data_IF_108848537514
#
_entry.id   IF_108848537514
#
_cell.length_a   1.000
_cell.length_b   1.000
_cell.length_c   1.000
_cell.angle_alpha   90.00
_cell.angle_beta   90.00
_cell.angle_gamma   90.00
#
_symmetry.space_group_name_H-M   'P 1'
#
loop_
_entity.id
_entity.type
_entity.pdbx_description
1 polymer ?
#
# COMPACT_ATOMS: atom_id res chain seq x y z
N UNK A 1 72.56 -26.84 58.03
CA UNK A 1 71.77 -28.09 58.49
C UNK A 1 71.76 -29.09 57.30
N UNK A 2 70.69 -28.92 56.96
CA UNK A 2 69.86 -29.75 55.82
C UNK A 2 70.63 -30.34 54.45
N UNK A 3 71.42 -29.39 54.38
CA UNK A 3 72.48 -30.01 52.61
C UNK A 3 73.70 -30.52 53.27
N UNK A 4 73.82 -30.16 54.88
CA UNK A 4 74.89 -31.45 55.05
C UNK A 4 74.33 -32.63 55.60
N UNK A 5 73.41 -32.55 56.08
CA UNK A 5 72.56 -34.06 56.74
C UNK A 5 72.19 -35.04 54.88
N UNK A 6 71.36 -33.96 54.40
CA UNK A 6 71.37 -34.57 52.68
C UNK A 6 72.83 -35.41 51.69
N UNK A 7 73.87 -34.31 52.22
CA UNK A 7 75.05 -34.97 51.66
C UNK A 7 75.93 -36.01 52.47
N UNK A 8 75.85 -36.06 54.03
CA UNK A 8 76.17 -37.49 54.51
C UNK A 8 75.56 -38.38 54.04
N UNK A 9 74.18 -38.61 54.27
CA UNK A 9 73.51 -39.75 53.87
C UNK A 9 73.73 -40.02 52.40
N UNK A 10 73.86 -39.01 51.53
CA UNK A 10 74.04 -39.37 50.05
C UNK A 10 75.37 -40.17 50.10
N UNK A 11 76.77 -39.57 50.54
CA UNK A 11 78.00 -40.26 51.17
C UNK A 11 77.70 -41.77 51.20
N UNK A 12 76.92 -41.75 52.40
CA UNK A 12 76.85 -43.35 53.11
C UNK A 12 75.85 -44.35 52.34
N UNK A 13 75.22 -44.13 51.35
CA UNK A 13 73.94 -44.54 50.89
C UNK A 13 74.88 -45.03 49.53
N UNK A 14 75.38 -44.37 48.99
CA UNK A 14 76.49 -44.61 47.49
C UNK A 14 77.69 -45.65 47.98
N UNK A 15 78.27 -45.16 48.87
CA UNK A 15 79.63 -45.75 49.91
C UNK A 15 79.41 -47.44 48.94
N UNK A 16 78.12 -48.02 49.21
CA UNK A 16 78.05 -49.22 48.76
C UNK A 16 77.76 -49.52 47.70
N UNK A 17 77.46 -49.04 46.41
CA UNK A 17 77.63 -49.01 45.39
C UNK A 17 78.34 -49.15 44.33
N UNK A 18 78.27 -50.19 43.57
CA UNK A 18 79.42 -49.76 42.19
C UNK A 18 79.86 -48.72 41.52
N UNK A 19 80.82 -48.05 41.16
CA UNK A 19 80.83 -47.28 40.21
C UNK A 19 79.79 -46.89 39.24
N UNK A 20 79.06 -47.99 38.21
CA UNK A 20 78.31 -48.11 37.25
C UNK A 20 76.98 -47.82 37.69
N UNK A 21 76.80 -48.51 38.95
CA UNK A 21 75.09 -48.26 39.39
C UNK A 21 75.26 -46.76 39.95
N UNK A 22 76.42 -45.96 40.61
CA UNK A 22 75.92 -44.89 40.64
C UNK A 22 75.68 -43.97 39.46
N UNK A 23 76.55 -44.08 38.46
CA UNK A 23 76.55 -43.53 37.03
C UNK A 23 74.77 -43.57 36.48
N UNK A 24 74.75 -44.66 36.49
CA UNK A 24 72.62 -44.91 36.02
C UNK A 24 72.13 -44.47 37.05
N UNK A 25 71.79 -44.31 38.02
CA UNK A 25 71.29 -43.77 39.05
C UNK A 25 71.57 -42.02 38.92
N UNK A 26 72.34 -41.28 38.70
CA UNK A 26 72.69 -39.99 38.29
C UNK A 26 72.08 -40.05 37.01
N UNK A 27 72.65 -40.38 36.37
CA UNK A 27 71.69 -40.33 34.68
C UNK A 27 70.46 -39.97 34.78
N UNK A 28 69.55 -41.24 35.40
CA UNK A 28 68.22 -41.60 35.56
C UNK A 28 67.55 -39.88 36.73
N UNK A 29 68.60 -39.30 37.19
CA UNK A 29 68.17 -38.55 38.13
C UNK A 29 68.24 -37.15 37.74
N UNK A 30 69.34 -37.16 36.57
CA UNK A 30 69.41 -35.77 35.78
C UNK A 30 68.50 -35.90 34.60
N UNK A 31 67.71 -36.88 33.85
CA UNK A 31 67.05 -37.06 33.13
C UNK A 31 65.79 -36.80 33.82
N UNK A 32 65.43 -37.48 34.78
CA UNK A 32 64.37 -37.11 35.47
C UNK A 32 64.07 -35.44 35.68
N UNK A 33 65.27 -34.72 36.37
CA UNK A 33 65.61 -33.34 36.23
C UNK A 33 65.24 -32.29 35.25
N UNK A 34 65.33 -33.21 34.15
CA UNK A 34 65.52 -32.76 32.96
C UNK A 34 64.10 -32.17 32.55
N UNK A 35 63.47 -33.69 32.68
CA UNK A 35 61.93 -33.65 32.57
C UNK A 35 60.89 -32.94 32.75
N UNK A 36 61.40 -32.94 34.28
CA UNK A 36 60.56 -32.29 35.22
C UNK A 36 60.80 -30.30 34.79
N UNK A 37 62.16 -30.01 34.70
CA UNK A 37 62.49 -28.53 33.73
C UNK A 37 61.62 -28.65 32.72
N UNK A 38 61.65 -29.12 31.55
CA UNK A 38 60.79 -29.28 30.37
C UNK A 38 59.17 -29.60 30.66
N UNK A 39 59.06 -29.91 31.47
CA UNK A 39 57.36 -30.03 31.85
C UNK A 39 56.95 -28.57 32.67
N UNK A 40 57.68 -27.55 33.23
CA UNK A 40 57.87 -26.65 33.90
C UNK A 40 57.58 -25.54 32.69
N UNK A 41 58.58 -25.54 31.57
CA UNK A 41 58.77 -24.96 30.71
C UNK A 41 57.68 -25.00 30.25
N UNK A 42 55.99 -26.13 30.19
CA UNK A 42 55.06 -26.17 29.79
C UNK A 42 55.20 -25.55 27.87
N UNK A 43 56.18 -26.36 27.26
CA UNK A 43 56.06 -26.65 25.71
C UNK A 43 54.92 -26.57 25.21
N UNK A 44 54.24 -25.51 24.18
CA UNK A 44 53.21 -25.67 23.66
C UNK A 44 53.21 -25.94 21.97
N UNK A 45 52.69 -27.05 21.84
CA UNK A 45 52.84 -27.22 19.94
C UNK A 45 51.50 -26.62 19.58
N UNK A 46 51.56 -25.00 19.31
CA UNK A 46 50.80 -24.51 18.48
C UNK A 46 50.64 -25.06 16.68
N UNK A 47 49.34 -25.22 16.74
CA UNK A 47 49.22 -25.32 14.89
C UNK A 47 48.06 -24.58 14.62
N UNK A 48 48.69 -23.73 14.09
CA UNK A 48 47.58 -22.66 13.60
C UNK A 48 47.17 -22.97 12.02
N UNK A 49 45.71 -23.65 11.56
CA UNK A 49 45.60 -23.54 10.09
C UNK A 49 44.63 -22.22 9.44
N UNK A 50 45.54 -21.90 8.64
CA UNK A 50 44.87 -20.27 8.18
C UNK A 50 44.15 -20.81 7.10
N UNK A 51 42.85 -20.61 7.52
CA UNK A 51 41.54 -21.15 6.28
C UNK A 51 41.53 -20.01 5.69
N UNK A 52 42.18 -19.29 4.65
CA UNK A 52 41.58 -18.14 3.63
C UNK A 52 40.77 -18.38 3.13
N UNK A 53 38.94 -17.83 4.07
CA UNK A 53 37.64 -17.74 3.25
C UNK A 53 37.73 -16.81 2.26
N UNK A 54 37.37 -17.14 0.46
CA UNK A 54 37.21 -16.14 -0.16
C UNK A 54 35.89 -15.43 0.28
N UNK A 55 36.16 -14.15 -0.17
CA UNK A 55 34.67 -13.46 0.32
C UNK A 55 33.51 -13.86 -0.95
N UNK A 56 32.57 -13.53 -0.37
CA UNK A 56 31.35 -14.03 -1.51
C UNK A 56 30.90 -12.87 -2.07
N UNK A 57 30.44 -12.84 -3.22
CA UNK A 57 29.89 -11.92 -3.97
C UNK A 57 28.26 -13.05 -4.73
N UNK A 58 27.47 -11.87 -4.31
CA UNK A 58 26.05 -12.35 -4.71
C UNK A 58 25.48 -11.86 -6.39
N UNK A 59 25.09 -12.58 -7.24
CA UNK A 59 24.93 -12.30 -8.52
C UNK A 59 23.21 -12.23 -8.18
N UNK A 60 22.21 -11.15 -8.52
CA UNK A 60 20.59 -11.19 -8.44
C UNK A 60 20.41 -11.01 -9.98
N UNK A 61 19.72 -11.74 -10.61
CA UNK A 61 19.32 -11.98 -11.99
C UNK A 61 17.49 -11.73 -11.81
N UNK A 62 17.44 -10.47 -12.57
CA UNK A 62 15.67 -10.46 -13.03
C UNK A 62 15.35 -11.37 -14.13
N UNK A 63 14.24 -11.82 -14.07
CA UNK A 63 14.05 -12.64 -15.15
C UNK A 63 11.95 -12.27 -15.16
N UNK A 64 11.41 -11.42 -14.69
CA UNK A 64 10.46 -10.88 -14.70
C UNK A 64 9.81 -11.22 -16.52
N UNK A 65 8.70 -10.59 -16.83
CA UNK A 65 8.43 -10.39 -18.02
C UNK A 65 8.67 -9.59 -18.78
N UNK A 66 9.09 -8.02 -18.31
CA UNK A 66 10.04 -6.80 -19.06
C UNK A 66 11.15 -7.38 -19.84
N UNK A 67 12.17 -8.48 -18.91
CA UNK A 67 13.15 -8.56 -18.88
C UNK A 67 13.13 -9.52 -20.65
N UNK A 68 11.80 -9.93 -20.80
CA UNK A 68 11.96 -10.52 -22.71
C UNK A 68 12.17 -9.29 -23.66
N UNK A 69 12.01 -8.41 -23.29
CA UNK A 69 11.91 -7.12 -24.58
C UNK A 69 13.21 -7.06 -24.86
N UNK A 70 13.49 -6.99 -26.47
CA UNK A 70 14.62 -6.52 -26.60
C UNK A 70 14.68 -4.88 -27.27
N UNK A 71 14.94 -4.58 -26.70
CA UNK A 71 14.71 -2.89 -26.68
C UNK A 71 15.97 -2.28 -27.20
N UNK A 72 17.84 -2.49 -26.89
CA UNK A 72 18.40 -2.37 -27.73
C UNK A 72 18.94 -2.55 -29.54
N UNK A 73 19.79 -1.68 -29.68
CA UNK A 73 20.07 -2.18 -30.96
C UNK A 73 20.52 -3.41 -31.72
N UNK A 74 21.04 -4.33 -30.73
CA UNK A 74 21.46 -5.15 -30.83
C UNK A 74 20.36 -6.47 -31.28
N UNK A 75 18.83 -5.90 -30.46
CA UNK A 75 17.95 -6.91 -30.84
C UNK A 75 17.96 -8.23 -29.78
N UNK A 76 18.76 -7.92 -28.54
CA UNK A 76 18.48 -8.87 -27.90
C UNK A 76 18.13 -8.68 -26.83
N UNK A 77 17.33 -9.53 -26.28
CA UNK A 77 16.58 -9.15 -24.68
C UNK A 77 17.45 -8.75 -23.92
N UNK A 78 16.79 -8.01 -23.14
CA UNK A 78 17.53 -7.46 -21.36
C UNK A 78 17.79 -9.15 -20.93
N UNK A 79 16.86 -9.84 -20.38
CA UNK A 79 17.14 -11.50 -20.02
C UNK A 79 18.59 -11.68 -20.42
N UNK A 80 18.89 -12.21 -21.78
CA UNK A 80 19.87 -12.33 -22.45
C UNK A 80 21.37 -11.26 -22.71
N UNK A 81 21.22 -10.45 -22.73
CA UNK A 81 22.17 -9.22 -21.87
C UNK A 81 22.88 -9.53 -20.52
N UNK A 82 21.68 -9.59 -19.68
CA UNK A 82 22.27 -9.65 -18.11
C UNK A 82 22.96 -11.01 -18.16
N UNK A 83 22.25 -12.19 -18.51
CA UNK A 83 22.77 -13.38 -18.67
C UNK A 83 24.82 -13.80 -18.78
N UNK A 84 24.58 -13.20 -20.35
CA UNK A 84 25.72 -13.37 -20.76
C UNK A 84 27.04 -12.52 -19.88
N UNK A 85 26.48 -11.42 -19.62
CA UNK A 85 27.24 -10.65 -18.86
C UNK A 85 27.58 -11.59 -17.67
N UNK A 86 27.03 -12.09 -16.83
CA UNK A 86 27.41 -13.03 -15.73
C UNK A 86 27.98 -14.26 -16.29
N UNK A 87 27.41 -14.75 -17.23
CA UNK A 87 28.48 -15.83 -17.89
C UNK A 87 29.82 -15.48 -18.07
N UNK A 88 30.15 -13.87 -19.18
CA UNK A 88 31.43 -13.98 -19.13
C UNK A 88 32.59 -13.30 -17.93
N UNK A 89 32.08 -12.91 -16.77
CA UNK A 89 32.25 -12.48 -15.36
C UNK A 89 32.52 -13.86 -14.45
N UNK A 90 32.07 -14.91 -14.75
CA UNK A 90 32.02 -15.76 -13.54
C UNK A 90 33.08 -16.62 -13.24
N UNK A 91 33.76 -16.84 -14.51
CA UNK A 91 35.26 -17.95 -14.61
C UNK A 91 36.20 -16.63 -13.87
N UNK A 92 36.52 -15.30 -14.44
CA UNK A 92 37.59 -14.69 -13.81
C UNK A 92 37.30 -14.45 -12.28
N UNK A 93 36.18 -14.18 -12.01
CA UNK A 93 35.59 -13.66 -10.29
C UNK A 93 35.75 -14.88 -9.43
N UNK A 94 35.67 -16.31 -10.25
CA UNK A 94 35.27 -17.48 -9.46
C UNK A 94 36.84 -17.95 -8.46
N UNK A 95 37.96 -17.18 -9.04
CA UNK A 95 39.18 -17.57 -8.60
C UNK A 95 39.49 -16.81 -7.48
N UNK A 96 39.07 -15.25 -7.19
CA UNK A 96 38.85 -14.22 -5.82
C UNK A 96 37.94 -14.36 -5.10
N UNK A 97 36.47 -15.09 -5.33
CA UNK A 97 35.56 -15.24 -4.76
C UNK A 97 34.55 -16.26 -4.86
N UNK A 98 33.69 -16.94 -3.57
CA UNK A 98 32.81 -17.59 -3.57
C UNK A 98 31.47 -16.96 -4.08
N UNK A 99 31.06 -17.68 -5.83
CA UNK A 99 29.95 -16.74 -5.90
C UNK A 99 28.19 -17.52 -5.65
N UNK A 100 27.33 -16.71 -5.48
CA UNK A 100 25.84 -16.95 -5.68
C UNK A 100 25.38 -16.49 -6.60
N UNK A 101 24.34 -17.15 -7.03
CA UNK A 101 23.32 -17.01 -7.71
C UNK A 101 22.41 -16.77 -7.68
N UNK A 102 21.09 -15.97 -7.90
CA UNK A 102 20.09 -15.79 -7.64
C UNK A 102 19.23 -15.11 -8.78
N UNK A 103 18.32 -15.78 -8.93
CA UNK A 103 17.20 -16.05 -9.83
C UNK A 103 16.21 -14.77 -9.10
N UNK A 104 15.35 -14.21 -9.67
CA UNK A 104 13.97 -13.36 -9.05
C UNK A 104 13.12 -12.74 -9.93
N UNK A 105 11.76 -13.22 -9.56
CA UNK A 105 11.26 -12.64 -10.34
C UNK A 105 9.93 -12.37 -9.06
N UNK A 106 8.65 -12.67 -8.97
CA UNK A 106 7.45 -12.80 -7.49
C UNK A 106 8.33 -13.78 -6.59
N UNK A 107 9.04 -14.88 -6.47
CA UNK A 107 10.06 -15.36 -5.40
C UNK A 107 11.58 -14.62 -6.23
N UNK A 108 12.10 -15.99 -4.75
CA UNK A 108 13.80 -15.57 -5.76
C UNK A 108 14.11 -16.61 -4.69
N UNK A 109 14.81 -17.76 -6.41
CA UNK A 109 15.43 -18.65 -6.03
C UNK A 109 17.05 -18.82 -5.88
N UNK A 110 17.68 -19.68 -5.48
CA UNK A 110 19.31 -20.11 -5.63
C UNK A 110 19.74 -20.67 -6.70
N UNK A 111 20.72 -20.75 -7.27
CA UNK A 111 21.50 -21.32 -8.68
C UNK A 111 22.09 -22.37 -7.91
N UNK A 112 22.77 -23.08 -8.34
CA UNK A 112 23.70 -24.17 -8.20
C UNK A 112 24.78 -23.65 -8.72
N UNK A 113 24.35 -23.21 -10.23
CA UNK A 113 25.89 -22.76 -11.19
C UNK A 113 25.46 -22.26 -11.82
N UNK A 114 26.54 -21.81 -12.70
CA UNK A 114 26.05 -20.55 -13.93
C UNK A 114 25.14 -21.27 -15.45
N UNK A 115 25.32 -22.92 -15.55
CA UNK A 115 24.90 -23.52 -16.55
C UNK A 115 23.22 -23.67 -16.29
N UNK A 116 22.67 -23.30 -14.99
CA UNK A 116 21.38 -23.19 -14.80
C UNK A 116 20.98 -21.96 -15.62
N UNK A 117 21.88 -21.07 -15.81
CA UNK A 117 20.99 -19.50 -16.69
C UNK A 117 20.55 -20.17 -17.91
N UNK A 118 20.98 -21.21 -18.70
CA UNK A 118 20.70 -21.66 -19.96
C UNK A 118 19.05 -21.93 -20.31
N UNK A 119 18.66 -22.64 -18.52
CA UNK A 119 17.15 -23.51 -18.91
C UNK A 119 16.32 -21.90 -18.36
N UNK A 120 16.86 -20.49 -17.76
CA UNK A 120 15.82 -19.78 -17.34
C UNK A 120 14.96 -19.29 -18.53
N UNK A 121 14.14 -18.76 -18.35
CA UNK A 121 13.21 -17.55 -19.34
C UNK A 121 12.32 -16.70 -18.24
N UNK A 122 12.80 -15.12 -18.71
CA UNK A 122 11.62 -14.20 -18.28
C UNK A 122 10.68 -14.22 -18.64
N UNK A 123 9.74 -15.09 -17.50
CA UNK A 123 8.57 -15.49 -17.67
C UNK A 123 7.74 -15.06 -16.50
N UNK A 124 8.60 -14.24 -15.59
CA UNK A 124 8.11 -13.91 -14.02
C UNK A 124 7.06 -12.50 -14.41
N UNK A 125 5.58 -12.68 -13.76
CA UNK A 125 4.44 -12.23 -13.89
C UNK A 125 4.77 -10.93 -12.94
N UNK A 126 5.70 -10.79 -12.24
CA UNK A 126 6.26 -10.00 -11.07
C UNK A 126 7.64 -9.68 -11.07
N UNK A 127 8.27 -8.66 -10.21
CA UNK A 127 9.60 -8.16 -10.07
C UNK A 127 9.04 -7.65 -8.63
N UNK A 128 10.29 -8.56 -7.85
CA UNK A 128 10.24 -8.42 -6.43
C UNK A 128 11.90 -8.40 -6.19
N UNK A 129 12.49 -7.28 -6.26
CA UNK A 129 13.72 -6.83 -5.99
C UNK A 129 13.99 -7.22 -4.35
N UNK A 130 12.51 -6.92 -3.26
CA UNK A 130 13.01 -6.82 -2.25
C UNK A 130 13.14 -8.23 -1.03
N UNK A 131 12.34 -9.33 -2.41
CA UNK A 131 12.12 -10.15 -2.08
C UNK A 131 13.64 -11.15 -2.51
N UNK A 132 14.24 -10.89 -3.19
CA UNK A 132 16.17 -10.98 -4.02
C UNK A 132 16.63 -10.58 -2.69
N UNK A 133 17.04 -9.27 -2.40
CA UNK A 133 17.61 -8.77 -1.39
C UNK A 133 17.95 -9.79 -0.19
N UNK A 134 16.44 -10.06 0.21
CA UNK A 134 15.95 -11.09 1.31
C UNK A 134 16.98 -12.47 0.95
N UNK A 135 16.35 -12.94 -0.18
CA UNK A 135 17.47 -14.22 -0.41
C UNK A 135 18.95 -13.96 -0.35
N UNK A 136 19.47 -13.04 -0.89
CA UNK A 136 20.63 -12.38 -1.03
C UNK A 136 21.64 -12.56 0.94
N UNK A 137 20.89 -12.22 1.31
CA UNK A 137 20.80 -12.30 2.59
C UNK A 137 21.15 -13.07 3.79
N UNK A 138 20.13 -14.35 2.78
CA UNK A 138 20.42 -15.52 3.57
C UNK A 138 21.79 -16.40 2.34
N UNK A 139 22.24 -16.49 1.38
CA UNK A 139 23.03 -16.92 0.72
C UNK A 139 24.22 -16.92 1.33
N UNK A 140 24.83 -16.34 2.50
CA UNK A 140 26.09 -16.48 2.93
C UNK A 140 26.07 -15.71 4.34
N UNK A 141 27.04 -16.16 4.94
CA UNK A 141 27.22 -14.97 6.36
C UNK A 141 27.21 -13.52 6.09
N UNK A 142 26.88 -12.91 7.07
CA UNK A 142 27.16 -11.13 6.49
C UNK A 142 28.59 -10.54 6.51
N UNK A 143 29.40 -10.75 7.20
CA UNK A 143 30.86 -11.07 7.15
C UNK A 143 31.53 -11.75 6.11
N UNK A 144 31.45 -12.01 5.41
CA UNK A 144 31.86 -13.28 4.14
C UNK A 144 31.48 -12.11 2.93
N UNK A 145 30.19 -11.46 2.61
CA UNK A 145 29.77 -11.05 1.50
C UNK A 145 30.19 -9.86 1.58
N UNK A 146 31.07 -9.30 0.33
CA UNK A 146 31.78 -8.68 -0.27
C UNK A 146 30.94 -7.63 -0.75
N UNK A 147 29.82 -7.93 -1.77
CA UNK A 147 29.18 -7.19 -2.59
C UNK A 147 27.95 -7.97 -2.82
N UNK A 148 26.81 -7.51 -3.74
CA UNK A 148 25.47 -8.17 -4.17
C UNK A 148 25.48 -7.14 -5.33
N UNK A 149 25.53 -8.10 -6.77
CA UNK A 149 25.15 -7.38 -8.41
C UNK A 149 23.81 -7.67 -8.35
N UNK A 150 23.21 -6.70 -8.63
CA UNK A 150 21.65 -6.63 -8.97
C UNK A 150 21.65 -6.30 -10.85
N UNK A 151 21.29 -7.42 -11.53
CA UNK A 151 20.60 -7.06 -13.07
C UNK A 151 19.21 -7.17 -12.99
N UNK A 152 18.82 -5.88 -13.56
CA UNK A 152 17.61 -5.86 -13.66
C UNK A 152 16.89 -4.86 -14.43
N UNK A 153 15.53 -4.18 -15.55
CA UNK A 153 15.78 -3.17 -15.67
C UNK A 153 14.85 -2.16 -14.63
N UNK A 154 14.95 -2.19 -13.34
CA UNK A 154 14.82 -1.24 -12.57
C UNK A 154 13.40 -1.10 -11.74
N UNK A 155 11.97 -2.20 -12.78
CA UNK A 155 10.96 -1.79 -12.42
C UNK A 155 10.47 -2.81 -11.04
N UNK A 156 10.23 -1.95 -9.96
CA UNK A 156 9.39 -2.58 -8.65
C UNK A 156 8.27 -2.93 -8.96
N UNK A 157 7.40 -3.86 -8.45
CA UNK A 157 6.26 -3.98 -8.22
C UNK A 157 5.63 -4.77 -7.47
N UNK A 158 6.02 -5.21 -6.30
CA UNK A 158 6.20 -5.51 -4.81
C UNK A 158 5.65 -4.67 -3.70
N UNK A 159 4.94 -4.59 -2.67
CA UNK A 159 4.47 -4.40 -1.72
C UNK A 159 5.37 -3.10 -1.01
N UNK A 160 6.61 -4.24 -0.89
CA UNK A 160 7.63 -4.06 0.46
C UNK A 160 9.11 -3.63 -0.42
N UNK A 161 9.14 -1.98 -0.48
CA UNK A 161 10.30 -1.22 -0.67
C UNK A 161 11.61 -2.02 -0.86
N UNK A 162 12.30 -1.84 -1.74
CA UNK A 162 13.88 -2.38 -1.66
C UNK A 162 14.54 -1.88 -1.11
N UNK A 163 14.61 -0.64 -0.74
CA UNK A 163 15.77 0.04 -0.22
C UNK A 163 15.74 -0.12 1.54
N UNK A 164 14.23 -0.13 1.79
CA UNK A 164 14.15 -0.88 3.49
C UNK A 164 14.93 -1.32 3.51
N UNK A 165 15.16 -2.97 2.62
CA UNK A 165 15.48 -4.42 2.75
C UNK A 165 16.87 -4.04 2.68
N UNK A 166 17.61 -3.44 1.67
CA UNK A 166 19.13 -3.18 1.26
C UNK A 166 19.75 -2.50 2.34
N UNK A 167 19.16 -1.07 3.02
CA UNK A 167 19.66 -0.77 4.51
C UNK A 167 19.67 -1.67 5.60
N UNK A 168 18.52 -2.31 5.79
CA UNK A 168 18.93 -3.85 7.10
C UNK A 168 20.22 -4.55 6.48
N UNK A 169 20.05 -4.92 5.14
CA UNK A 169 21.48 -6.18 4.81
C UNK A 169 22.34 -5.85 4.86
N UNK A 170 22.45 -4.46 4.48
CA UNK A 170 23.98 -3.87 5.23
C UNK A 170 25.38 -4.01 4.74
N UNK A 171 24.51 -4.51 2.92
CA UNK A 171 26.01 -4.82 2.31
C UNK A 171 25.80 -3.96 1.11
N UNK A 172 27.53 -3.77 0.36
CA UNK A 172 26.84 -3.15 -0.85
C UNK A 172 26.62 -3.57 -1.79
N UNK A 173 25.37 -3.03 -2.42
CA UNK A 173 24.12 -3.45 -3.55
C UNK A 173 24.89 -2.59 -4.53
N UNK A 174 25.36 -3.01 -6.08
CA UNK A 174 26.02 -2.49 -7.22
C UNK A 174 24.63 -2.75 -7.80
N UNK A 175 24.01 -1.85 -8.58
CA UNK A 175 22.92 -2.23 -9.48
C UNK A 175 23.28 -1.96 -10.90
N UNK A 176 23.19 -2.89 -11.68
CA UNK A 176 23.28 -2.73 -13.25
C UNK A 176 21.78 -2.82 -13.78
N UNK A 177 21.27 -1.46 -14.36
CA UNK A 177 20.51 -1.45 -15.46
C UNK A 177 20.23 -2.33 -16.57
N UNK A 178 19.52 -3.14 -16.94
CA UNK A 178 19.94 -3.73 -18.31
C UNK A 178 18.39 -3.70 -19.01
N UNK A 179 18.96 -2.76 -20.35
CA UNK A 179 17.64 -1.73 -21.25
C UNK A 179 18.21 -0.74 -21.94
N UNK A 180 18.05 -0.16 -22.84
CA UNK A 180 18.56 1.00 -23.91
C UNK A 180 17.79 2.31 -22.89
N UNK A 181 18.60 3.25 -22.94
CA UNK A 181 18.18 4.63 -22.56
C UNK A 181 17.32 5.01 -24.12
N UNK A 182 16.48 4.98 -23.92
CA UNK A 182 15.23 4.74 -24.88
C UNK A 182 14.97 6.44 -25.54
N UNK A 183 14.97 7.33 -24.79
CA UNK A 183 15.09 8.74 -25.05
C UNK A 183 16.11 8.89 -25.90
N UNK A 184 17.89 8.12 -25.75
CA UNK A 184 19.00 9.22 -26.41
C UNK A 184 18.95 8.36 -28.30
N UNK A 185 18.31 6.92 -28.47
CA UNK A 185 17.93 7.11 -29.70
C UNK A 185 16.67 7.49 -30.59
N UNK A 186 17.31 8.22 -31.90
CA UNK A 186 16.57 8.75 -32.80
C UNK A 186 15.20 8.03 -33.11
N UNK A 187 15.88 6.43 -33.34
CA UNK A 187 14.81 5.42 -33.75
C UNK A 187 14.19 5.22 -33.37
N UNK A 188 14.04 5.36 -31.54
CA UNK A 188 13.33 4.61 -31.11
C UNK A 188 12.12 5.86 -30.76
N UNK A 189 10.38 4.81 -31.33
CA UNK A 189 9.48 5.53 -30.79
C UNK A 189 8.81 4.21 -30.14
N UNK A 190 7.40 5.12 -29.79
CA UNK A 190 7.01 3.99 -28.42
C UNK A 190 5.73 5.44 -27.88
N UNK A 191 4.46 4.78 -27.71
CA UNK A 191 3.54 5.40 -27.04
C UNK A 191 3.22 4.17 -25.52
N UNK A 192 3.24 4.87 -24.48
CA UNK A 192 2.71 4.18 -23.09
C UNK A 192 1.44 4.84 -22.52
N UNK A 193 1.17 3.82 -22.22
CA UNK A 193 0.21 4.72 -20.45
C UNK A 193 0.93 4.57 -19.46
N UNK A 194 1.15 5.13 -19.25
CA UNK A 194 2.50 5.18 -17.85
C UNK A 194 1.22 5.18 -16.37
N UNK A 195 0.17 5.53 -16.72
CA UNK A 195 -1.07 5.52 -15.17
C UNK A 195 -2.45 5.74 -15.77
N UNK A 196 -3.54 5.26 -14.80
CA UNK A 196 -4.54 5.09 -14.78
C UNK A 196 -5.20 6.26 -13.47
N UNK A 197 -5.80 7.22 -13.34
CA UNK A 197 -6.05 7.53 -11.79
C UNK A 197 -8.08 7.55 -12.05
N UNK A 198 -8.36 6.43 -11.32
CA UNK A 198 -9.36 5.78 -11.20
C UNK A 198 -9.67 5.56 -9.65
N UNK A 199 -10.87 6.41 -9.42
CA UNK A 199 -11.73 6.13 -8.35
C UNK A 199 -12.16 4.49 -8.01
N UNK A 200 -11.28 3.92 -6.56
CA UNK A 200 -11.55 2.80 -6.51
C UNK A 200 -13.43 2.58 -5.78
N UNK A 201 -14.12 3.67 -5.64
CA UNK A 201 -15.49 3.19 -5.18
C UNK A 201 -16.36 4.72 -6.81
N UNK A 202 -17.35 4.17 -7.10
CA UNK A 202 -18.04 4.93 -8.03
C UNK A 202 -19.37 4.78 -7.61
N UNK A 203 -20.59 5.57 -7.79
CA UNK A 203 -22.14 5.32 -7.83
C UNK A 203 -22.55 5.17 -9.53
N UNK A 204 -23.48 4.36 -9.48
CA UNK A 204 -23.98 4.14 -10.45
C UNK A 204 -25.16 5.50 -10.68
N UNK A 205 -25.00 5.80 -12.23
CA UNK A 205 -25.91 6.69 -12.81
C UNK A 205 -25.24 8.05 -11.93
N UNK A 206 -23.80 8.13 -11.45
CA UNK A 206 -23.59 9.78 -11.06
C UNK A 206 -22.25 9.67 -12.02
N UNK A 207 -21.86 11.03 -12.26
CA UNK A 207 -20.96 11.52 -12.98
C UNK A 207 -19.46 10.82 -12.22
N UNK A 208 -18.97 10.19 -13.00
CA UNK A 208 -17.31 9.75 -12.43
C UNK A 208 -16.48 10.30 -13.29
N UNK A 209 -15.21 10.92 -13.12
CA UNK A 209 -13.72 11.05 -13.97
C UNK A 209 -12.83 10.22 -13.68
N UNK A 210 -12.29 10.05 -14.86
CA UNK A 210 -11.12 9.24 -14.82
C UNK A 210 -9.91 9.50 -15.63
N UNK A 211 -8.72 9.44 -15.00
CA UNK A 211 -7.96 10.46 -15.81
C UNK A 211 -6.33 9.35 -16.45
N UNK A 212 -6.21 9.29 -17.51
CA UNK A 212 -5.06 8.34 -17.70
C UNK A 212 -3.62 9.25 -18.42
N UNK A 213 -2.56 8.86 -17.75
CA UNK A 213 -1.49 9.43 -18.77
C UNK A 213 -0.59 8.51 -19.14
N UNK A 214 -0.50 9.47 -20.39
CA UNK A 214 0.07 8.87 -21.92
C UNK A 214 1.31 9.72 -21.74
N UNK A 215 2.19 8.92 -22.26
CA UNK A 215 3.45 9.17 -22.87
C UNK A 215 4.14 8.63 -24.10
N UNK A 216 4.87 9.54 -24.83
CA UNK A 216 5.24 8.87 -26.09
C UNK A 216 6.62 9.73 -26.17
N UNK A 217 7.49 9.07 -26.72
CA UNK A 217 8.41 9.43 -27.26
C UNK A 217 8.85 9.40 -28.90
N UNK A 218 9.36 10.45 -29.56
CA UNK A 218 9.50 10.38 -30.73
C UNK A 218 8.56 10.38 -32.04
N UNK A 219 7.70 10.24 -31.57
CA UNK A 219 6.00 10.68 -32.62
C UNK A 219 5.26 12.25 -31.84
N UNK A 220 6.32 13.42 -31.81
CA UNK A 220 5.57 14.55 -31.84
C UNK A 220 4.75 15.00 -33.08
N UNK A 221 3.52 16.07 -32.66
CA UNK A 221 2.79 15.89 -33.52
C UNK A 221 1.38 15.04 -33.73
N UNK A 222 1.49 13.47 -33.71
CA UNK A 222 0.45 12.87 -34.12
C UNK A 222 -0.30 12.52 -32.95
N UNK A 223 -1.88 12.42 -34.12
CA UNK A 223 -2.70 12.59 -33.06
C UNK A 223 -3.17 10.75 -32.87
N UNK A 224 -3.30 10.75 -31.97
CA UNK A 224 -4.05 9.25 -31.45
C UNK A 224 -5.07 9.54 -30.56
N UNK A 225 -5.74 8.38 -30.89
CA UNK A 225 -6.98 7.61 -30.01
C UNK A 225 -6.69 7.23 -28.71
N UNK A 226 -7.44 8.12 -27.76
CA UNK A 226 -7.04 7.13 -26.68
C UNK A 226 -8.81 6.73 -26.12
N UNK A 227 -8.60 5.42 -25.74
CA UNK A 227 -9.71 4.64 -25.91
C UNK A 227 -10.38 4.13 -24.64
N UNK A 228 -11.52 4.44 -24.01
CA UNK A 228 -11.61 3.97 -22.59
C UNK A 228 -12.42 3.11 -22.53
N UNK A 229 -12.42 1.66 -21.72
CA UNK A 229 -12.98 0.62 -21.94
C UNK A 229 -13.50 0.41 -20.45
N UNK A 230 -15.19 -0.15 -20.60
CA UNK A 230 -15.29 -0.94 -19.38
C UNK A 230 -15.43 -2.27 -19.71
N UNK A 231 -14.86 -3.07 -18.60
CA UNK A 231 -14.90 -4.71 -19.41
C UNK A 231 -15.15 -5.00 -20.61
N UNK A 232 -13.87 -4.57 -21.12
CA UNK A 232 -13.48 -4.52 -23.00
C UNK A 232 -14.67 -3.87 -23.61
N UNK A 233 -15.25 -3.36 -23.10
CA UNK A 233 -16.29 -2.95 -23.76
C UNK A 233 -16.11 -1.01 -23.80
N UNK A 234 -16.39 -0.54 -25.05
CA UNK A 234 -15.38 1.25 -25.25
C UNK A 234 -16.84 2.24 -24.69
N UNK A 235 -16.59 3.14 -24.22
CA UNK A 235 -17.24 3.83 -23.32
C UNK A 235 -17.14 5.25 -24.21
N UNK A 236 -15.93 5.38 -24.17
CA UNK A 236 -15.68 6.84 -24.56
C UNK A 236 -14.21 6.86 -25.52
N UNK A 237 -14.10 7.79 -26.18
CA UNK A 237 -12.70 8.10 -26.89
C UNK A 237 -12.10 9.73 -27.18
N UNK A 238 -10.93 9.78 -26.67
CA UNK A 238 -10.55 10.70 -26.96
C UNK A 238 -8.72 11.34 -27.36
N UNK A 239 -9.16 12.34 -28.99
CA UNK A 239 -8.28 12.76 -29.75
C UNK A 239 -7.02 13.25 -28.87
N UNK A 240 -5.50 12.80 -28.40
CA UNK A 240 -4.83 13.48 -27.89
C UNK A 240 -3.34 13.54 -28.93
N UNK A 241 -2.97 15.00 -29.27
CA UNK A 241 -1.92 15.31 -29.93
C UNK A 241 -0.82 15.53 -29.09
N UNK A 242 -0.17 14.07 -29.46
CA UNK A 242 1.40 14.10 -29.08
C UNK A 242 2.67 15.21 -28.61
N UNK A 243 3.19 15.35 -27.79
CA UNK A 243 3.82 16.27 -28.22
C UNK A 243 5.49 15.71 -27.94
N UNK A 244 6.63 16.27 -27.44
CA UNK A 244 8.13 15.97 -27.86
C UNK A 244 8.44 16.47 -25.68
N UNK A 245 7.21 16.69 -25.13
CA UNK A 245 7.78 17.43 -23.90
C UNK A 245 8.03 16.17 -22.98
N UNK A 246 9.32 16.08 -21.75
CA UNK A 246 9.63 15.19 -21.37
C UNK A 246 8.30 15.15 -19.83
N UNK A 247 7.22 13.91 -19.89
CA UNK A 247 6.25 13.59 -19.23
C UNK A 247 5.77 13.11 -19.60
N UNK A 248 4.34 12.84 -19.00
CA UNK A 248 3.10 12.35 -19.66
C UNK A 248 1.93 13.41 -19.70
N UNK A 249 1.07 13.45 -20.72
CA UNK A 249 0.05 14.10 -20.97
C UNK A 249 -1.16 13.83 -20.35
N UNK A 250 -1.56 14.67 -19.97
CA UNK A 250 -3.39 13.99 -18.98
C UNK A 250 -4.23 13.78 -20.42
N UNK A 251 -5.06 12.85 -20.09
CA UNK A 251 -6.47 12.93 -20.73
C UNK A 251 -7.24 12.30 -19.71
N UNK A 252 -8.90 13.39 -19.58
CA UNK A 252 -9.50 13.18 -19.27
C UNK A 252 -10.75 12.37 -19.93
N UNK A 253 -11.67 11.66 -18.87
CA UNK A 253 -12.91 10.85 -19.33
C UNK A 253 -14.06 11.09 -18.23
N UNK A 254 -15.04 11.34 -18.49
CA UNK A 254 -16.56 11.28 -18.00
C UNK A 254 -17.25 10.73 -18.14
N UNK A 255 -17.65 9.94 -17.58
CA UNK A 255 -18.85 9.35 -17.77
C UNK A 255 -20.24 8.63 -16.39
N UNK A 256 -20.70 8.17 -16.92
CA UNK A 256 -21.73 7.81 -15.83
C UNK A 256 -21.70 6.03 -15.51
N UNK A 257 -21.29 5.30 -14.62
CA UNK A 257 -21.70 4.20 -14.74
C UNK A 257 -22.62 3.48 -14.58
N UNK A 258 -23.38 2.63 -15.73
CA UNK A 258 -24.68 2.42 -15.71
C UNK A 258 -25.27 0.78 -15.09
N UNK A 259 -24.08 0.02 -14.72
CA UNK A 259 -24.17 -1.54 -13.89
C UNK A 259 -23.41 -1.08 -12.65
N UNK A 260 -23.97 -2.22 -11.54
CA UNK A 260 -23.04 -2.44 -9.92
C UNK A 260 -22.94 -2.90 -10.33
N UNK A 261 -21.76 -3.29 -9.13
CA UNK A 261 -20.99 -4.50 -9.29
C UNK A 261 -19.56 -4.24 -9.30
N UNK A 262 -18.52 -4.82 -9.79
CA UNK A 262 -16.43 -4.66 -9.66
C UNK A 262 -16.24 -4.78 -11.38
N UNK A 263 -16.15 -3.45 -11.78
CA UNK A 263 -15.62 -3.17 -13.00
C UNK A 263 -14.29 -3.38 -13.25
N UNK A 264 -13.75 -3.73 -14.35
CA UNK A 264 -12.51 -3.44 -14.38
C UNK A 264 -12.08 -2.09 -16.31
N UNK A 265 -11.63 -1.16 -15.72
CA UNK A 265 -11.67 0.31 -16.10
C UNK A 265 -10.27 0.29 -16.79
N UNK A 266 -10.13 0.02 -18.58
CA UNK A 266 -8.77 -0.03 -19.13
C UNK A 266 -8.86 1.72 -20.06
N UNK A 267 -7.51 1.81 -19.97
CA UNK A 267 -7.35 2.87 -21.11
C UNK A 267 -6.21 2.23 -22.30
N UNK A 268 -6.65 2.37 -23.64
CA UNK A 268 -5.99 2.09 -24.50
C UNK A 268 -5.32 2.69 -25.60
N UNK A 269 -4.15 3.00 -26.03
CA UNK A 269 -3.96 3.77 -27.43
C UNK A 269 -3.98 3.05 -28.04
N UNK A 270 -4.41 2.85 -29.64
CA UNK A 270 -4.02 2.06 -30.61
C UNK A 270 -2.75 1.59 -31.37
N UNK A 271 -2.37 0.35 -31.56
CA UNK A 271 -1.11 0.38 -31.73
C UNK A 271 -0.52 1.24 -33.15
N UNK A 272 0.23 1.82 -33.72
CA UNK A 272 1.34 2.29 -34.38
C UNK A 272 2.20 1.71 -34.56
N UNK A 273 2.19 1.54 -36.45
CA UNK A 273 3.25 0.74 -37.09
C UNK A 273 5.11 0.65 -36.61
N UNK A 274 4.69 2.18 -36.13
CA UNK A 274 6.06 2.63 -35.90
C UNK A 274 6.62 2.34 -34.48
N UNK A 275 5.92 1.72 -33.39
CA UNK A 275 6.38 1.43 -31.70
C UNK A 275 6.90 0.38 -32.02
N UNK A 276 8.10 0.43 -31.06
CA UNK A 276 8.42 -0.74 -30.75
C UNK A 276 8.02 -1.65 -29.81
N UNK A 277 7.38 -1.16 -29.01
CA UNK A 277 6.53 -1.85 -27.93
C UNK A 277 5.13 -1.64 -28.22
N UNK A 278 4.38 -2.56 -27.54
CA UNK A 278 3.12 -2.62 -28.25
C UNK A 278 1.91 -3.32 -26.47
N UNK A 279 2.86 -3.58 -26.41
CA UNK A 279 2.63 -4.38 -24.13
C UNK A 279 2.18 -3.05 -23.27
N UNK A 280 3.00 -2.18 -23.63
CA UNK A 280 2.36 -1.21 -22.71
C UNK A 280 1.57 0.36 -23.09
N UNK A 281 0.92 -0.23 -23.71
CA UNK A 281 -0.14 0.92 -25.15
C UNK A 281 -1.51 0.81 -24.18
N UNK A 282 -1.79 -0.07 -23.35
CA UNK A 282 -2.60 -0.14 -22.44
C UNK A 282 -2.56 -0.68 -20.71
N UNK A 283 -3.57 0.11 -20.08
CA UNK A 283 -3.49 -0.18 -18.56
C UNK A 283 -4.97 -0.03 -17.91
N UNK A 284 -4.94 -0.93 -16.98
CA UNK A 284 -6.16 -1.20 -16.62
C UNK A 284 -6.42 -0.62 -14.89
N UNK A 285 -7.46 -0.01 -14.23
CA UNK A 285 -8.01 -0.06 -12.71
C UNK A 285 -9.03 -0.90 -12.58
N UNK A 286 -9.07 -1.41 -10.96
CA UNK A 286 -10.47 -1.90 -10.84
C UNK A 286 -11.22 -0.81 -9.80
N UNK A 287 -12.58 -0.81 -10.20
CA UNK A 287 -13.08 -0.12 -9.36
C UNK A 287 -14.99 -0.96 -8.74
N UNK A 288 -15.17 -0.58 -7.85
CA UNK A 288 -16.69 -1.20 -7.21
C UNK A 288 -17.86 0.07 -7.57
N UNK A 289 -18.37 -0.55 -8.24
CA UNK A 289 -19.86 0.72 -8.39
C UNK A 289 -20.49 0.25 -7.74
N UNK A 290 -21.29 1.20 -6.84
CA UNK A 290 -22.45 1.00 -5.93
C UNK A 290 -23.83 1.94 -6.30
N UNK A 291 -24.72 1.82 -5.30
CA UNK A 291 -26.03 2.59 -5.16
C UNK A 291 -25.89 3.22 -4.56
N UNK A 292 -26.61 4.56 -4.82
CA UNK A 292 -26.33 5.47 -3.73
C UNK A 292 -27.35 5.33 -2.34
N UNK A 293 -25.91 5.85 -0.99
CA UNK A 293 -26.55 4.92 -0.02
C UNK A 293 -27.49 5.84 0.95
N UNK A 294 -27.21 7.10 0.71
CA UNK A 294 -27.84 8.26 1.92
C UNK A 294 -29.32 8.52 1.12
N UNK A 295 -30.36 8.54 1.92
CA UNK A 295 -31.67 9.25 1.54
C UNK A 295 -32.33 9.62 2.65
N UNK A 296 -32.33 11.22 2.34
CA UNK A 296 -32.95 12.27 3.00
C UNK A 296 -34.00 12.75 2.71
N UNK A 297 -35.00 12.49 3.95
CA UNK A 297 -36.06 13.49 3.97
C UNK A 297 -36.21 14.82 4.73
N UNK A 298 -36.51 15.35 3.85
CA UNK A 298 -36.39 17.24 4.51
C UNK A 298 -37.99 17.86 4.91
N UNK A 299 -38.63 17.94 5.77
CA UNK A 299 -40.14 18.08 6.28
C UNK A 299 -39.52 19.87 6.67
N UNK A 300 -39.66 20.70 5.82
CA UNK A 300 -39.62 22.44 6.61
C UNK A 300 -41.32 22.82 6.69
N UNK A 301 -41.85 22.95 7.73
CA UNK A 301 -43.38 24.02 7.95
C UNK A 301 -43.07 25.53 7.84
N UNK A 302 -42.24 26.27 7.57
CA UNK A 302 -42.01 27.56 7.13
C UNK A 302 -41.20 27.83 6.04
N UNK A 303 -41.48 28.50 4.84
CA UNK A 303 -40.41 29.08 3.93
C UNK A 303 -39.49 29.80 4.39
N UNK A 304 -38.39 29.10 4.64
CA UNK A 304 -37.28 30.21 5.50
C UNK A 304 -36.04 30.11 4.48
N UNK A 305 -34.90 31.10 4.65
CA UNK A 305 -33.97 30.83 3.33
C UNK A 305 -32.89 29.33 3.86
N UNK A 306 -32.60 29.15 4.90
CA UNK A 306 -31.87 27.58 5.15
C UNK A 306 -32.73 26.34 4.19
N UNK A 307 -34.22 26.65 3.74
CA UNK A 307 -34.34 25.85 3.25
C UNK A 307 -33.85 25.71 1.59
N UNK A 308 -33.86 26.96 0.98
CA UNK A 308 -33.14 27.00 -0.16
C UNK A 308 -31.29 26.90 -0.19
N UNK A 309 -31.41 27.25 0.97
CA UNK A 309 -29.57 27.07 1.33
C UNK A 309 -29.59 25.80 1.36
N UNK A 310 -29.63 24.30 1.69
CA UNK A 310 -29.92 23.42 1.75
C UNK A 310 -30.22 22.32 0.91
N UNK A 311 -31.49 23.26 0.08
CA UNK A 311 -32.02 21.73 -0.90
C UNK A 311 -30.83 22.09 -2.26
N UNK A 312 -30.96 23.64 -2.61
CA UNK A 312 -29.98 23.91 -3.68
C UNK A 312 -28.61 24.14 -3.67
N UNK A 313 -27.88 24.18 -2.04
CA UNK A 313 -26.38 24.23 -2.14
C UNK A 313 -26.22 23.05 -1.67
N UNK A 314 -26.73 22.21 -0.93
CA UNK A 314 -25.79 21.08 -0.69
C UNK A 314 -26.81 19.65 -1.12
N UNK A 315 -28.30 19.58 -0.55
CA UNK A 315 -28.98 18.35 -1.07
C UNK A 315 -28.64 18.43 -2.73
N UNK A 316 -28.99 19.01 -3.47
CA UNK A 316 -29.44 19.59 -4.77
C UNK A 316 -28.00 18.87 -5.43
N UNK A 317 -26.57 19.11 -4.87
CA UNK A 317 -25.09 19.20 -5.35
C UNK A 317 -24.45 18.20 -5.33
N UNK A 318 -25.07 17.25 -4.17
CA UNK A 318 -24.21 16.12 -3.61
C UNK A 318 -24.23 15.07 -4.24
N UNK A 319 -23.51 14.70 -5.24
CA UNK A 319 -24.15 13.20 -6.40
C UNK A 319 -24.25 12.10 -5.41
N UNK A 320 -24.07 11.89 -3.60
CA UNK A 320 -23.91 10.97 -2.87
C UNK A 320 -25.41 11.16 -2.15
N UNK A 321 -26.38 11.70 -3.06
CA UNK A 321 -27.47 12.25 -1.69
C UNK A 321 -28.80 11.96 -2.56
N UNK A 322 -29.06 10.85 -2.38
CA UNK A 322 -31.03 10.91 -2.76
C UNK A 322 -31.64 12.18 -1.64
N UNK A 323 -32.85 12.96 -2.11
CA UNK A 323 -33.59 13.77 -0.97
C UNK A 323 -34.85 13.98 -1.44
N UNK A 324 -36.02 13.88 -0.61
CA UNK A 324 -37.21 14.68 -0.69
C UNK A 324 -37.26 15.35 0.18
N UNK A 325 -38.01 16.53 0.04
CA UNK A 325 -37.91 17.94 0.86
C UNK A 325 -39.54 18.66 0.05
N UNK A 326 -40.18 18.61 1.58
CA UNK A 326 -41.52 19.02 1.57
C UNK A 326 -41.39 19.85 2.12
N UNK A 327 -41.68 20.93 1.65
CA UNK A 327 -41.70 22.29 2.39
C UNK A 327 -43.55 23.11 2.37
N UNK A 328 -43.77 23.26 3.44
CA UNK A 328 -45.18 23.61 3.83
C UNK A 328 -45.60 25.70 3.01
N UNK A 329 -46.73 25.30 2.09
CA UNK A 329 -46.85 26.09 1.47
C UNK A 329 -48.20 26.82 1.83
N UNK A 330 -49.08 26.06 2.60
CA UNK A 330 -50.44 26.14 3.66
C UNK A 330 -50.61 25.23 4.51
N UNK A 331 -51.96 25.80 5.24
CA UNK A 331 -52.06 24.25 6.23
C UNK A 331 -52.39 22.91 5.46
N UNK A 332 -51.47 22.04 5.57
CA UNK A 332 -51.92 20.48 5.25
C UNK A 332 -51.23 20.69 4.28
N UNK A 333 -51.31 21.33 2.88
CA UNK A 333 -50.39 21.58 1.67
C UNK A 333 -49.01 21.34 1.49
N UNK A 334 -48.03 20.69 1.18
CA UNK A 334 -46.80 20.59 0.84
C UNK A 334 -46.06 20.69 -0.34
N UNK A 335 -45.21 21.57 -1.08
CA UNK A 335 -44.83 21.60 -2.20
C UNK A 335 -43.36 20.36 -2.01
N UNK A 336 -43.52 19.65 -3.15
CA UNK A 336 -42.40 18.77 -3.08
C UNK A 336 -40.71 19.34 -3.86
N UNK A 337 -39.94 18.39 -3.49
CA UNK A 337 -38.66 18.69 -4.35
C UNK A 337 -37.83 17.75 -4.04
N UNK A 338 -37.51 16.56 -5.04
CA UNK A 338 -36.81 15.35 -4.91
C UNK A 338 -35.89 15.13 -6.48
N UNK A 339 -35.02 14.59 -6.12
CA UNK A 339 -34.35 14.13 -7.06
C UNK A 339 -34.54 12.63 -6.97
N UNK A 340 -35.26 11.93 -6.09
CA UNK A 340 -35.38 10.33 -5.99
C UNK A 340 -36.67 10.12 -7.60
N UNK A 341 -36.08 9.45 -8.27
CA UNK A 341 -37.06 8.64 -9.15
C UNK A 341 -37.93 7.90 -8.63
N UNK A 342 -39.31 8.08 -9.06
CA UNK A 342 -40.14 7.79 -9.25
C UNK A 342 -41.09 7.72 -7.76
N UNK A 343 -40.26 8.09 -6.58
CA UNK A 343 -40.97 8.38 -5.54
C UNK A 343 -42.36 9.21 -5.58
N UNK A 344 -43.38 8.87 -5.07
CA UNK A 344 -44.78 9.36 -4.67
C UNK A 344 -44.93 9.49 -3.40
N UNK A 345 -44.56 10.56 -2.85
CA UNK A 345 -44.53 11.13 -1.57
C UNK A 345 -45.06 12.40 -1.92
N UNK A 346 -46.20 12.85 -1.67
CA UNK A 346 -46.96 14.27 -1.82
C UNK A 346 -47.43 15.08 -0.13
N UNK A 347 -47.21 14.55 0.49
CA UNK A 347 -47.60 14.40 2.32
C UNK A 347 -46.19 13.64 3.14
N UNK A 348 -46.55 14.28 4.26
CA UNK A 348 -45.73 13.66 5.15
C UNK A 348 -45.80 12.22 5.82
N UNK A 349 -45.27 11.40 5.15
CA UNK A 349 -45.21 10.00 5.45
C UNK A 349 -45.65 9.67 6.83
N UNK A 350 -47.06 8.23 6.60
CA UNK A 350 -47.12 8.21 7.99
C UNK A 350 -47.39 6.29 8.31
N UNK A 351 -46.63 5.58 7.07
CA UNK A 351 -46.31 4.24 7.46
C UNK A 351 -45.10 4.17 7.57
N UNK A 352 -44.44 2.80 8.07
CA UNK A 352 -43.43 2.55 8.24
C UNK A 352 -42.50 2.01 6.66
N UNK A 353 -43.19 1.53 5.62
CA UNK A 353 -42.77 1.54 4.52
C UNK A 353 -42.07 2.66 3.69
N UNK A 354 -42.70 4.01 3.68
CA UNK A 354 -42.32 5.31 3.64
C UNK A 354 -41.07 5.70 4.29
N UNK A 355 -41.30 5.34 5.66
CA UNK A 355 -40.47 6.21 6.71
C UNK A 355 -38.86 5.24 6.45
N UNK A 356 -39.00 3.46 6.41
CA UNK A 356 -37.96 3.21 6.21
C UNK A 356 -37.07 3.31 4.91
N UNK A 357 -37.70 4.30 3.71
CA UNK A 357 -36.77 4.44 2.14
C UNK A 357 -35.74 5.51 2.68
N UNK A 358 -35.88 6.35 3.82
CA UNK A 358 -35.03 7.55 4.28
C UNK A 358 -34.04 6.76 5.43
N UNK A 359 -32.69 7.04 5.67
CA UNK A 359 -31.48 7.50 6.10
C UNK A 359 -30.92 8.56 7.07
N UNK A 360 -31.97 9.35 6.68
CA UNK A 360 -31.80 10.87 7.67
C UNK A 360 -32.75 11.85 7.37
N UNK A 361 -33.45 11.77 8.06
CA UNK A 361 -34.92 13.23 8.54
C UNK A 361 -34.38 14.71 9.25
N UNK A 362 -34.40 15.45 8.51
CA UNK A 362 -34.80 17.10 8.55
C UNK A 362 -35.51 17.38 8.76
N UNK A 363 -36.00 18.09 9.97
CA UNK A 363 -37.53 19.16 10.61
C UNK A 363 -36.77 20.61 10.80
N UNK A 364 -37.54 20.97 9.96
CA UNK A 364 -37.33 21.96 10.33
C UNK A 364 -38.68 23.05 10.40
N UNK A 365 -38.82 23.89 11.27
CA UNK A 365 -39.62 24.99 11.70
C UNK A 365 -41.37 24.70 11.71
N UNK A 366 -41.49 23.14 11.86
CA UNK A 366 -42.77 22.35 11.84
C UNK A 366 -43.33 22.19 13.50
N UNK A 367 -44.62 22.50 13.23
CA UNK A 367 -45.36 22.35 14.75
C UNK A 367 -45.00 21.18 14.83
N UNK A 368 -45.04 20.21 16.54
CA UNK A 368 -45.31 19.04 16.11
C UNK A 368 -47.07 18.18 16.07
N UNK A 369 -48.05 18.99 16.05
CA UNK A 369 -49.29 18.78 15.32
C UNK A 369 -49.54 18.29 14.14
N UNK A 370 -48.35 18.45 13.10
CA UNK A 370 -47.95 17.88 11.82
C UNK A 370 -47.76 16.50 11.95
N UNK A 371 -47.14 15.94 13.15
CA UNK A 371 -46.69 14.39 13.20
C UNK A 371 -47.47 13.92 14.72
N UNK A 372 -48.10 13.60 13.78
CA UNK A 372 -49.17 12.16 15.04
C UNK A 372 -48.07 11.64 15.60
N UNK A 373 -48.62 11.23 17.02
CA UNK A 373 -47.87 10.44 18.14
C UNK A 373 -47.02 8.91 17.20
N UNK A 374 -48.07 8.26 16.65
CA UNK A 374 -47.53 7.03 15.85
C UNK A 374 -46.69 7.40 14.83
N UNK A 375 -46.47 8.68 13.90
CA UNK A 375 -45.81 8.76 13.11
C UNK A 375 -44.21 9.21 13.68
N UNK A 376 -44.66 10.21 15.28
CA UNK A 376 -43.14 10.19 15.84
C UNK A 376 -42.66 8.94 15.95
N UNK A 377 -43.01 7.89 16.85
CA UNK A 377 -42.67 6.54 17.28
C UNK A 377 -42.10 5.66 15.83
N UNK A 378 -42.53 5.78 14.87
CA UNK A 378 -42.01 5.47 13.81
C UNK A 378 -40.86 5.64 13.37
N UNK A 379 -40.73 7.16 13.09
CA UNK A 379 -39.69 7.95 13.05
C UNK A 379 -38.70 7.94 13.93
N UNK A 380 -38.65 7.43 15.10
CA UNK A 380 -38.16 7.66 16.52
C UNK A 380 -37.85 6.03 16.70
N UNK A 381 -38.21 4.86 16.28
CA UNK A 381 -37.75 3.51 15.91
C UNK A 381 -36.70 3.77 14.58
N UNK A 382 -36.88 4.52 13.48
CA UNK A 382 -36.48 4.16 12.59
C UNK A 382 -34.48 4.72 12.90
N UNK A 383 -35.12 5.96 13.59
CA UNK A 383 -33.47 6.74 14.41
C UNK A 383 -32.45 5.64 14.86
N UNK A 384 -33.55 4.90 15.80
CA UNK A 384 -33.14 3.96 16.67
C UNK A 384 -32.80 2.84 15.74
N UNK A 385 -32.90 2.87 14.96
CA UNK A 385 -32.44 1.43 13.85
C UNK A 385 -31.29 1.93 12.88
N UNK A 386 -30.91 3.30 13.38
CA UNK A 386 -29.40 3.62 12.66
C UNK A 386 -29.87 5.33 11.80
N UNK A 387 -31.30 5.93 11.85
CA UNK A 387 -31.23 6.65 10.93
C UNK A 387 -30.89 8.06 11.47
N UNK A 388 -30.56 8.79 10.50
CA UNK A 388 -29.75 10.65 11.15
C UNK A 388 -31.16 11.12 11.60
N UNK A 389 -30.88 12.17 12.70
CA UNK A 389 -32.48 13.36 12.83
C UNK A 389 -31.40 14.69 12.96
N UNK A 390 -32.11 15.51 11.97
CA UNK A 390 -31.69 16.83 12.26
C UNK A 390 -32.49 17.46 12.42
N UNK A 391 -33.12 18.55 13.67
CA UNK A 391 -34.10 19.59 14.01
C UNK A 391 -33.26 20.92 13.49
N UNK A 392 -34.20 21.61 12.79
CA UNK A 392 -33.54 23.36 12.93
C UNK A 392 -34.83 24.37 13.62
N UNK A 393 -33.91 24.85 14.97
CA UNK A 393 -35.24 25.99 15.36
C UNK A 393 -35.43 26.37 14.57
N UNK A 394 -36.64 27.52 14.74
CA UNK A 394 -37.73 28.03 14.08
C UNK A 394 -38.83 28.47 14.83
N UNK A 395 -40.14 29.57 14.33
CA UNK A 395 -40.36 30.09 15.59
C UNK A 395 -41.58 29.32 15.99
N UNK A 396 -41.71 28.03 15.33
CA UNK A 396 -42.69 27.22 15.52
C UNK A 396 -41.82 25.92 15.97
N UNK A 397 -40.79 25.43 15.85
CA UNK A 397 -40.18 24.31 15.99
C UNK A 397 -39.57 23.94 17.99
N UNK A 398 -39.23 22.86 18.26
CA UNK A 398 -38.41 22.51 18.83
C UNK A 398 -39.82 22.86 20.61
N UNK A 399 -39.03 24.21 21.55
CA UNK A 399 -39.98 24.36 22.67
C UNK A 399 -41.17 25.11 21.79
N UNK A 400 -41.38 25.97 21.05
CA UNK A 400 -42.69 26.82 20.75
C UNK A 400 -43.46 26.18 19.32
N UNK A 401 -42.49 25.11 19.20
CA UNK A 401 -43.11 23.56 18.18
C UNK A 401 -44.43 22.54 19.09
N UNK A 402 -43.95 22.91 20.28
CA UNK A 402 -44.68 21.87 21.04
C UNK A 402 -43.81 20.24 21.26
N UNK A 403 -42.67 20.02 21.53
CA UNK A 403 -41.85 18.77 21.18
C UNK A 403 -41.46 18.53 22.79
N UNK A 404 -41.65 19.23 23.77
CA UNK A 404 -41.44 19.48 25.15
C UNK A 404 -42.24 17.78 25.37
N UNK A 405 -41.88 16.72 25.85
CA UNK A 405 -42.78 15.28 26.44
C UNK A 405 -43.16 14.61 25.36
N UNK A 406 -42.32 14.83 23.88
CA UNK A 406 -42.76 14.10 22.96
C UNK A 406 -41.65 12.98 22.31
N UNK A 407 -42.09 12.02 21.93
CA UNK A 407 -40.78 10.90 21.52
C UNK A 407 -39.81 11.43 20.49
N UNK A 408 -39.84 12.17 19.79
CA UNK A 408 -39.02 12.98 18.83
C UNK A 408 -38.23 13.90 20.02
N UNK A 409 -38.65 14.86 20.93
CA UNK A 409 -38.46 15.72 21.63
C UNK A 409 -37.18 15.02 22.87
N UNK A 410 -37.84 13.66 23.00
CA UNK A 410 -36.93 12.72 23.92
C UNK A 410 -35.40 12.03 23.47
N UNK A 411 -35.89 11.91 21.89
CA UNK A 411 -34.77 11.50 21.27
C UNK A 411 -33.43 12.62 21.10
N UNK A 412 -33.70 13.81 21.23
CA UNK A 412 -32.63 14.85 20.64
C UNK A 412 -31.76 14.90 21.81
N UNK A 413 -30.40 15.65 21.65
CA UNK A 413 -29.35 15.64 22.54
C UNK A 413 -29.26 17.14 23.65
N UNK A 414 -30.65 17.66 23.63
CA UNK A 414 -30.92 19.27 24.14
C UNK A 414 -32.51 18.79 24.85
N UNK A 415 -32.46 19.57 25.99
CA UNK A 415 -33.83 19.62 27.17
C UNK A 415 -34.51 20.74 26.18
N UNK A 416 -35.89 20.23 25.95
CA UNK A 416 -37.07 21.30 25.08
C UNK A 416 -37.32 21.61 26.31
N UNK A 417 -37.33 23.08 25.62
CA UNK A 417 -38.74 23.53 26.77
C UNK A 417 -40.34 23.48 26.58
N UNK A 418 -41.33 24.60 27.41
CA UNK A 418 -42.41 24.67 26.54
C UNK A 418 -42.67 25.56 26.24
N UNK A 419 -43.85 25.43 25.38
CA UNK A 419 -44.82 26.19 24.08
C UNK A 419 -44.22 27.73 25.23
N UNK A 420 -44.79 28.30 25.86
CA UNK A 420 -44.22 29.64 26.49
C UNK A 420 -43.11 30.33 26.27
N UNK A 421 -41.96 29.23 26.46
CA UNK A 421 -40.44 29.91 26.15
C UNK A 421 -40.20 30.20 24.92
N UNK A 422 -40.45 31.74 24.46
CA UNK A 422 -40.53 32.15 23.58
C UNK A 422 -38.80 32.25 22.77
N UNK A 423 -38.90 33.02 21.45
CA UNK A 423 -37.11 32.92 21.28
C UNK A 423 -36.65 34.09 22.05
N UNK A 424 -35.19 33.95 22.68
CA UNK A 424 -34.03 34.79 22.96
C UNK A 424 -32.87 35.00 21.82
N UNK A 425 -32.87 35.94 21.67
CA UNK A 425 -31.98 36.68 20.78
C UNK A 425 -30.13 37.58 21.82
N UNK A 426 -30.25 36.83 23.08
CA UNK A 426 -28.67 37.07 23.97
C UNK A 426 -28.06 35.82 23.08
N UNK A 427 -27.14 36.39 23.72
CA UNK A 427 -25.96 35.07 23.35
C UNK A 427 -26.07 34.21 24.54
N UNK A 428 -26.46 33.01 24.11
CA UNK A 428 -26.72 32.05 24.59
C UNK A 428 -25.41 30.74 24.47
N UNK A 429 -24.90 30.58 25.84
CA UNK A 429 -24.03 29.19 25.98
C UNK A 429 -24.78 28.12 26.54
N UNK A 430 -23.77 26.94 25.51
CA UNK A 430 -24.95 25.62 25.96
C UNK A 430 -24.21 25.08 27.10
N UNK A 431 -24.93 25.31 28.30
CA UNK A 431 -24.79 24.31 29.38
C UNK A 431 -24.38 22.68 29.51
N UNK A 432 -23.49 22.03 29.44
CA UNK A 432 -23.74 20.78 29.92
C UNK A 432 -24.67 20.48 30.80
N UNK A 433 -25.59 19.17 30.06
CA UNK A 433 -26.45 18.36 31.25
C UNK A 433 -25.32 17.58 32.22
N UNK A 434 -25.67 17.14 33.52
CA UNK A 434 -25.10 16.46 34.27
C UNK A 434 -24.31 15.22 33.42
N UNK A 435 -25.44 14.34 33.09
CA UNK A 435 -24.75 13.27 32.09
C UNK A 435 -23.47 13.65 31.56
N UNK A 436 -23.66 14.87 30.45
CA UNK A 436 -23.09 15.13 29.45
C UNK A 436 -21.59 16.07 30.28
N UNK A 437 -21.55 16.20 31.25
CA UNK A 437 -20.22 16.35 32.34
C UNK A 437 -19.35 15.12 32.28
N UNK A 438 -20.02 14.28 32.60
CA UNK A 438 -19.50 12.81 32.97
C UNK A 438 -19.07 11.83 32.19
N UNK A 439 -19.44 12.45 30.53
CA UNK A 439 -19.81 11.72 29.68
C UNK A 439 -17.77 11.55 29.16
N UNK A 440 -17.25 10.13 28.94
CA UNK A 440 -16.04 10.32 28.40
C UNK A 440 -15.33 10.89 27.13
N UNK A 441 -15.97 11.19 26.64
CA UNK A 441 -15.75 12.25 25.25
C UNK A 441 -15.74 13.50 25.54
#
# INVERSE_FOLDING_TARGET
>A
AAILLVTALYRRAFAALKARQWLSLLALRIAAIVLVVLLLFRPVLSYYKEQKEQPSLIFLLDRSASMSIADDATGVTRFNQARSRIETWWEPLKQDFDLHLIEFSERAGSLDNVESLSGLAPDGKATSISRALVAASKAAPRNTVEAVILLSDGVHNSARNPLEVAVKMGTVVHTIGVGASLRNDVSYRDIQVTAIDCPDRMLVNNLAKVTASVEAIGLPGRVVKVVFEDNDEPIDEQELTLDDTQGSQKVTFEFRPSAKGRHTYTVRVPVSAEEKIDQNNQRSSVALVVEPAIRVLYIEGTLRAEYGALVDRFLAKDPDLEFCALVQTRPNKFLKRSNVEGLQLETIPSDAESIDQFNVFILGDLDVSYLRPAVQELLVKRIRDGAGLVMLGGYHSLGPGGYEGTPLGDVLPVFLGSREIGQFTEPFLPTLTPDGIDHPI
#
